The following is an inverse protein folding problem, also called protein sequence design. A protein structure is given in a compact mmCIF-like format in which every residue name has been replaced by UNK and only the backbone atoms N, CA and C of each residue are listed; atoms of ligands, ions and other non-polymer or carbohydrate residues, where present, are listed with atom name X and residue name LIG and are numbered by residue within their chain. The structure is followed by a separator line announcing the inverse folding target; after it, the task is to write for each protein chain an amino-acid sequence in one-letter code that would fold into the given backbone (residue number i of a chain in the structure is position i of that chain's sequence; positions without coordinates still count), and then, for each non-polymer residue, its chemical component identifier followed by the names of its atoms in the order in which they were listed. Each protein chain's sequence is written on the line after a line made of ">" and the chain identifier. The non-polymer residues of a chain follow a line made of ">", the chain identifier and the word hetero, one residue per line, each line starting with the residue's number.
data_IF_547300074210
#
_entry.id   IF_547300074210
#
_cell.length_a   1.000
_cell.length_b   1.000
_cell.length_c   1.000
_cell.angle_alpha   90.00
_cell.angle_beta   90.00
_cell.angle_gamma   90.00
#
_symmetry.space_group_name_H-M   'P 1'
#
loop_
_entity.id
_entity.type
_entity.pdbx_description
1 polymer ?
#
# COMPACT_ATOMS: atom_id res chain seq x y z
N UNK A 1 -24.71 16.39 -33.34
CA UNK A 1 -25.89 17.11 -34.22
C UNK A 1 -26.03 17.90 -35.24
N UNK A 2 -25.94 19.51 -35.08
CA UNK A 2 -25.91 20.06 -36.37
C UNK A 2 -25.37 19.85 -37.40
N UNK A 3 -24.21 19.71 -37.60
CA UNK A 3 -23.30 19.01 -38.87
C UNK A 3 -24.24 17.80 -39.45
N UNK A 4 -24.80 16.69 -38.72
CA UNK A 4 -25.48 15.43 -39.43
C UNK A 4 -27.02 15.93 -39.99
N UNK A 5 -27.30 17.10 -39.32
CA UNK A 5 -28.59 17.56 -39.71
C UNK A 5 -28.61 18.36 -41.03
N UNK A 6 -27.73 19.33 -41.02
CA UNK A 6 -26.98 19.96 -42.36
C UNK A 6 -27.02 18.89 -43.04
N UNK A 7 -26.42 17.72 -43.15
CA UNK A 7 -25.96 17.13 -44.01
C UNK A 7 -27.22 16.00 -44.92
N UNK A 8 -28.28 15.99 -43.40
CA UNK A 8 -29.30 15.23 -43.71
C UNK A 8 -30.62 16.30 -45.05
N UNK A 9 -30.41 17.49 -44.80
CA UNK A 9 -31.06 18.58 -45.21
C UNK A 9 -30.89 18.53 -46.72
N UNK A 10 -29.44 19.06 -46.93
CA UNK A 10 -28.51 18.84 -47.83
C UNK A 10 -29.22 17.27 -49.14
N UNK A 11 -28.75 16.09 -48.04
CA UNK A 11 -29.20 15.27 -48.71
C UNK A 11 -30.98 14.85 -49.43
N UNK A 12 -31.52 15.69 -48.51
CA UNK A 12 -33.21 15.16 -48.65
C UNK A 12 -33.61 16.62 -49.97
N UNK A 13 -32.77 17.68 -50.04
CA UNK A 13 -32.57 18.78 -51.00
C UNK A 13 -32.15 17.84 -52.48
N UNK A 14 -30.91 17.46 -52.40
CA UNK A 14 -30.59 17.01 -53.51
C UNK A 14 -31.52 15.76 -53.78
N UNK A 15 -32.08 14.94 -53.15
CA UNK A 15 -33.21 13.93 -53.98
C UNK A 15 -34.31 14.40 -54.34
N UNK A 16 -35.24 15.35 -53.47
CA UNK A 16 -35.96 16.55 -54.05
C UNK A 16 -36.00 16.83 -55.97
N UNK A 17 -34.78 17.34 -55.85
CA UNK A 17 -34.07 17.76 -57.33
C UNK A 17 -33.68 16.64 -58.12
N UNK A 18 -33.28 15.51 -57.84
CA UNK A 18 -33.26 14.98 -58.58
C UNK A 18 -34.54 13.69 -59.14
N UNK A 19 -35.75 13.63 -57.77
CA UNK A 19 -36.86 13.27 -58.63
C UNK A 19 -37.58 14.11 -59.43
N UNK A 20 -37.91 15.26 -59.50
CA UNK A 20 -38.27 16.06 -60.02
C UNK A 20 -37.58 16.37 -61.67
N UNK A 21 -35.96 16.06 -61.31
CA UNK A 21 -35.72 16.05 -62.83
C UNK A 21 -35.71 14.80 -64.03
N UNK A 22 -36.36 13.65 -62.72
CA UNK A 22 -36.74 12.51 -63.66
C UNK A 22 -37.55 12.20 -64.07
N UNK A 23 -38.90 12.98 -62.88
CA UNK A 23 -40.38 13.20 -63.80
C UNK A 23 -40.07 14.18 -64.84
N UNK A 24 -39.63 14.75 -64.71
CA UNK A 24 -39.53 15.76 -66.45
C UNK A 24 -38.39 15.01 -67.37
N UNK A 25 -37.85 14.19 -66.92
CA UNK A 25 -36.84 13.33 -68.39
C UNK A 25 -37.69 11.90 -69.02
N UNK A 26 -39.17 11.84 -67.99
CA UNK A 26 -39.35 10.82 -67.85
C UNK A 26 -40.90 10.61 -69.18
N UNK A 27 -41.45 12.42 -68.78
CA UNK A 27 -42.47 13.06 -69.81
C UNK A 27 -42.24 13.94 -71.01
N UNK A 28 -40.31 14.33 -70.89
CA UNK A 28 -39.89 14.47 -72.28
C UNK A 28 -39.84 13.30 -73.11
N UNK A 29 -39.37 11.87 -72.47
CA UNK A 29 -38.75 11.01 -73.26
C UNK A 29 -40.34 10.35 -73.69
N UNK A 30 -41.44 10.52 -73.01
CA UNK A 30 -42.95 10.12 -73.56
C UNK A 30 -42.94 11.25 -74.79
N UNK A 31 -43.22 12.46 -74.80
CA UNK A 31 -43.16 13.29 -75.63
C UNK A 31 -41.84 13.12 -76.86
N UNK A 32 -40.84 12.08 -77.01
CA UNK A 32 -39.91 12.15 -78.36
C UNK A 32 -38.74 13.17 -77.74
N UNK A 33 -38.85 14.20 -76.97
CA UNK A 33 -38.38 15.41 -76.82
C UNK A 33 -36.96 15.26 -76.01
N UNK A 34 -36.76 13.85 -75.35
CA UNK A 34 -35.28 13.30 -75.51
C UNK A 34 -34.85 12.31 -75.69
N UNK A 35 -33.71 11.75 -76.22
CA UNK A 35 -33.01 10.01 -75.94
C UNK A 35 -32.86 9.24 -74.63
N UNK A 36 -33.22 7.97 -75.06
CA UNK A 36 -33.40 6.98 -74.09
C UNK A 36 -32.44 7.03 -72.80
N UNK A 37 -30.97 7.56 -73.81
CA UNK A 37 -29.92 7.74 -72.31
C UNK A 37 -29.99 8.97 -72.18
N UNK A 38 -30.53 9.88 -72.11
CA UNK A 38 -30.95 10.77 -71.13
C UNK A 38 -31.85 10.57 -69.82
N UNK A 39 -32.84 9.69 -70.30
CA UNK A 39 -33.79 8.95 -69.51
C UNK A 39 -33.07 8.46 -68.39
N UNK A 40 -32.48 7.25 -68.80
CA UNK A 40 -31.17 6.30 -67.72
C UNK A 40 -30.54 7.38 -67.31
N UNK A 41 -29.54 8.35 -67.68
CA UNK A 41 -29.15 9.83 -66.70
C UNK A 41 -29.70 9.64 -65.50
N UNK A 42 -30.95 9.96 -65.85
CA UNK A 42 -31.84 11.25 -64.67
C UNK A 42 -32.18 9.64 -63.91
N UNK A 43 -32.36 8.62 -64.72
CA UNK A 43 -32.73 7.35 -63.59
C UNK A 43 -31.46 7.07 -62.73
N UNK A 44 -30.22 7.08 -62.95
CA UNK A 44 -29.09 7.08 -62.09
C UNK A 44 -29.11 8.20 -61.11
N UNK A 45 -28.95 9.19 -61.90
CA UNK A 45 -29.27 10.38 -60.70
C UNK A 45 -29.98 10.28 -59.26
N UNK A 46 -31.39 9.94 -59.88
CA UNK A 46 -31.80 9.90 -58.96
C UNK A 46 -31.62 8.47 -57.85
N UNK A 47 -31.33 7.36 -58.70
CA UNK A 47 -30.61 6.46 -57.59
C UNK A 47 -29.50 6.54 -56.29
N UNK A 48 -28.53 7.64 -57.33
CA UNK A 48 -27.40 8.22 -56.62
C UNK A 48 -28.31 8.76 -55.12
N UNK A 49 -28.90 9.68 -55.61
CA UNK A 49 -29.57 10.98 -54.64
C UNK A 49 -30.22 10.13 -53.57
N UNK A 50 -31.17 9.15 -53.78
CA UNK A 50 -31.79 8.11 -52.83
C UNK A 50 -30.64 7.56 -51.53
N UNK A 51 -29.63 6.87 -52.55
CA UNK A 51 -28.46 6.26 -51.64
C UNK A 51 -27.93 7.04 -50.61
N UNK A 52 -27.44 8.55 -50.70
CA UNK A 52 -27.31 9.29 -50.49
C UNK A 52 -27.95 9.61 -49.04
N UNK A 53 -29.29 9.97 -49.93
CA UNK A 53 -30.43 10.02 -48.22
C UNK A 53 -30.74 9.15 -47.68
N UNK A 54 -30.61 7.51 -47.93
CA UNK A 54 -30.46 7.05 -46.98
C UNK A 54 -29.24 6.86 -45.94
N UNK A 55 -28.11 7.30 -46.37
CA UNK A 55 -26.93 6.82 -45.48
C UNK A 55 -27.23 8.06 -44.99
N UNK A 56 -27.38 9.50 -45.33
CA UNK A 56 -27.48 10.78 -44.41
C UNK A 56 -28.58 10.59 -43.04
N UNK A 57 -29.67 9.25 -43.56
CA UNK A 57 -30.61 9.17 -42.42
C UNK A 57 -30.63 8.66 -41.79
N UNK A 58 -29.67 6.96 -42.30
CA UNK A 58 -29.10 6.28 -41.21
C UNK A 58 -27.97 6.93 -40.17
N UNK A 59 -26.99 7.52 -40.85
CA UNK A 59 -26.08 8.76 -39.77
C UNK A 59 -26.87 9.21 -38.87
N UNK A 60 -27.88 10.60 -39.21
CA UNK A 60 -28.82 10.93 -38.40
C UNK A 60 -29.30 10.23 -37.45
N UNK A 61 -30.26 9.14 -37.94
CA UNK A 61 -30.66 8.07 -36.80
C UNK A 61 -29.50 7.93 -35.95
N UNK A 62 -28.24 7.12 -35.95
CA UNK A 62 -26.97 6.91 -35.83
C UNK A 62 -26.55 8.12 -34.46
N UNK A 63 -26.92 8.91 -35.12
CA UNK A 63 -26.50 10.08 -34.03
C UNK A 63 -27.33 10.65 -33.39
N UNK A 64 -28.91 10.55 -33.38
CA UNK A 64 -29.83 10.67 -32.77
C UNK A 64 -30.26 9.72 -31.70
N UNK A 65 -29.91 9.00 -31.69
CA UNK A 65 -29.68 7.56 -31.18
C UNK A 65 -28.57 7.08 -30.21
N UNK A 66 -27.96 8.03 -29.96
CA UNK A 66 -26.54 8.61 -28.86
C UNK A 66 -26.87 9.89 -28.96
N UNK A 67 -26.91 10.26 -27.21
CA UNK A 67 -26.57 9.53 -26.15
C UNK A 67 -27.19 8.46 -25.78
N UNK A 68 -26.50 7.75 -25.01
CA UNK A 68 -26.84 6.21 -25.08
C UNK A 68 -27.73 6.63 -23.50
N UNK A 69 -29.00 5.79 -23.05
CA UNK A 69 -29.71 6.47 -21.97
C UNK A 69 -28.65 5.72 -21.26
N UNK A 70 -27.40 5.09 -21.22
CA UNK A 70 -26.43 4.66 -20.26
C UNK A 70 -25.59 5.66 -19.84
N UNK A 71 -25.53 6.71 -20.86
CA UNK A 71 -24.63 8.19 -20.87
C UNK A 71 -25.51 9.18 -20.03
N UNK A 72 -26.52 9.32 -19.92
CA UNK A 72 -28.04 9.86 -19.54
C UNK A 72 -27.68 9.36 -17.90
N UNK A 73 -27.59 7.86 -17.46
CA UNK A 73 -27.90 7.26 -16.47
C UNK A 73 -26.43 7.75 -15.85
N UNK A 74 -25.22 7.45 -16.10
CA UNK A 74 -24.00 8.09 -15.94
C UNK A 74 -24.05 9.20 -16.01
N UNK A 75 -24.43 10.01 -16.46
CA UNK A 75 -24.79 11.86 -16.12
C UNK A 75 -25.21 11.73 -15.17
N UNK A 76 -26.54 11.49 -14.94
CA UNK A 76 -27.56 11.43 -14.05
C UNK A 76 -26.30 10.74 -12.38
N UNK A 77 -26.04 9.62 -12.23
CA UNK A 77 -25.37 8.77 -11.49
C UNK A 77 -24.37 9.70 -10.66
N UNK A 78 -23.80 10.60 -11.98
CA UNK A 78 -22.22 11.43 -11.60
C UNK A 78 -23.37 12.45 -10.53
N UNK A 79 -24.41 13.27 -11.08
CA UNK A 79 -24.52 14.26 -10.63
C UNK A 79 -25.22 13.95 -8.83
N UNK A 80 -25.94 12.73 -8.88
CA UNK A 80 -26.24 12.39 -7.98
C UNK A 80 -25.23 11.89 -6.46
N UNK A 81 -24.36 11.42 -6.92
CA UNK A 81 -23.16 10.76 -6.43
C UNK A 81 -22.58 12.41 -6.04
N UNK A 82 -22.25 13.46 -7.05
CA UNK A 82 -21.95 14.35 -6.77
C UNK A 82 -22.48 15.78 -5.38
N UNK A 83 -24.11 15.62 -5.39
CA UNK A 83 -25.07 16.26 -4.73
C UNK A 83 -25.35 15.02 -3.23
N UNK A 84 -24.92 14.00 -3.02
CA UNK A 84 -24.57 13.48 -1.65
C UNK A 84 -23.42 12.85 -1.45
N UNK A 85 -22.33 13.73 -2.01
CA UNK A 85 -21.18 13.80 -1.57
C UNK A 85 -20.85 15.53 -1.23
N UNK A 86 -21.73 16.27 -1.86
CA UNK A 86 -22.09 17.48 -0.96
C UNK A 86 -22.73 17.53 0.40
N UNK A 87 -23.58 16.96 0.17
CA UNK A 87 -24.54 16.94 1.47
C UNK A 87 -24.02 15.66 2.70
N UNK A 88 -23.32 14.76 2.45
CA UNK A 88 -22.47 14.21 3.26
C UNK A 88 -21.06 15.24 3.45
N UNK A 89 -20.34 16.13 2.97
CA UNK A 89 -19.53 17.23 3.29
C UNK A 89 -20.04 18.33 4.49
N UNK A 90 -21.27 18.70 4.42
CA UNK A 90 -22.51 18.76 4.85
C UNK A 90 -22.34 18.39 6.00
N UNK A 91 -22.27 16.95 5.95
CA UNK A 91 -22.63 16.45 7.39
C UNK A 91 -21.48 16.10 7.92
N UNK A 92 -20.19 15.88 7.27
CA UNK A 92 -19.41 16.19 7.88
C UNK A 92 -18.31 16.71 8.67
N UNK A 93 -18.92 18.08 7.77
CA UNK A 93 -18.73 19.64 8.98
C UNK A 93 -18.98 19.53 10.06
N UNK A 94 -20.35 18.55 10.69
CA UNK A 94 -21.13 18.82 11.72
C UNK A 94 -20.16 16.89 12.77
N UNK A 95 -19.79 16.31 12.12
CA UNK A 95 -19.67 15.04 12.83
C UNK A 95 -18.10 14.69 13.10
N UNK A 96 -17.96 15.06 14.34
CA UNK A 96 -16.72 14.53 14.44
C UNK A 96 -16.15 13.20 14.57
N UNK A 97 -15.25 13.74 13.32
CA UNK A 97 -13.86 13.10 12.70
C UNK A 97 -13.70 11.64 12.99
N UNK A 98 -13.92 10.44 13.81
CA UNK A 98 -14.30 8.91 13.72
C UNK A 98 -15.16 7.98 13.06
N UNK A 99 -16.33 8.26 13.13
CA UNK A 99 -17.41 7.86 12.59
C UNK A 99 -17.08 8.06 11.00
N UNK A 100 -16.38 9.40 10.86
CA UNK A 100 -16.07 9.69 8.73
C UNK A 100 -15.19 9.01 8.62
N UNK A 101 -14.00 8.15 9.43
CA UNK A 101 -13.05 7.44 8.63
C UNK A 101 -13.65 6.13 8.66
N UNK A 102 -14.56 5.48 9.62
CA UNK A 102 -15.48 4.32 9.13
C UNK A 102 -16.19 4.25 8.08
N UNK A 103 -17.02 5.26 7.47
CA UNK A 103 -17.84 5.74 6.61
C UNK A 103 -17.08 5.61 5.40
N UNK A 104 -15.78 6.71 5.10
CA UNK A 104 -15.49 6.80 4.14
C UNK A 104 -14.73 5.25 3.97
N UNK A 105 -14.35 4.40 4.51
CA UNK A 105 -13.44 3.21 4.46
C UNK A 105 -14.65 2.37 3.79
N UNK A 106 -15.95 2.25 4.79
CA UNK A 106 -16.74 1.51 3.87
C UNK A 106 -16.98 1.88 2.41
N UNK A 107 -17.50 3.30 2.37
CA UNK A 107 -17.73 3.85 1.08
C UNK A 107 -16.40 3.30 0.25
N UNK A 108 -15.13 2.88 0.35
CA UNK A 108 -14.07 2.73 -0.87
C UNK A 108 -14.62 1.76 -0.71
N UNK A 109 -14.70 0.35 0.10
CA UNK A 109 -14.90 -0.80 0.07
C UNK A 109 -16.09 -1.23 -0.87
N UNK A 110 -17.42 -0.46 -0.59
CA UNK A 110 -18.13 -0.49 -1.67
C UNK A 110 -18.24 -0.42 -2.85
N UNK A 111 -17.60 0.79 -3.69
CA UNK A 111 -17.08 1.42 -4.38
C UNK A 111 -15.80 0.26 -5.09
N UNK A 112 -14.88 0.15 -4.20
CA UNK A 112 -13.70 -1.60 -4.64
C UNK A 112 -15.13 -2.77 -5.53
N UNK A 113 -16.25 -2.95 -4.26
CA UNK A 113 -17.12 -4.44 -5.03
C UNK A 113 -17.90 -4.18 -6.20
N UNK A 114 -18.54 -2.83 -6.10
CA UNK A 114 -19.07 -2.81 -7.53
C UNK A 114 -17.92 -2.20 -9.16
N UNK A 115 -17.00 -2.13 -8.56
CA UNK A 115 -15.97 -2.01 -9.71
C UNK A 115 -15.13 -3.65 -9.92
N UNK A 116 -15.87 -4.88 -9.24
CA UNK A 116 -15.38 -5.88 -8.90
C UNK A 116 -16.56 -6.63 -9.98
N UNK A 117 -17.46 -6.25 -9.10
CA UNK A 117 -18.74 -6.64 -10.33
C UNK A 117 -19.18 -6.68 -11.65
N UNK A 118 -19.03 -4.92 -11.71
CA UNK A 118 -18.65 -4.88 -13.27
C UNK A 118 -17.51 -5.77 -14.03
N UNK A 119 -16.33 -5.31 -13.10
CA UNK A 119 -15.13 -6.23 -13.80
C UNK A 119 -15.24 -7.84 -13.68
N UNK A 120 -16.55 -8.29 -12.79
CA UNK A 120 -17.09 -9.72 -13.21
C UNK A 120 -18.15 -9.85 -14.25
N UNK A 121 -19.06 -8.61 -14.67
CA UNK A 121 -20.37 -8.78 -15.67
C UNK A 121 -19.09 -8.53 -17.37
N UNK A 122 -18.28 -7.22 -17.01
CA UNK A 122 -16.98 -7.88 -18.22
C UNK A 122 -16.04 -8.55 -18.47
N UNK A 123 -16.75 -10.25 -17.38
CA UNK A 123 -15.77 -11.41 -17.53
C UNK A 123 -16.27 -12.11 -18.88
N UNK A 124 -17.65 -11.53 -19.35
CA UNK A 124 -18.43 -12.64 -20.42
C UNK A 124 -17.35 -11.65 -21.40
N UNK A 125 -17.25 -10.88 -22.04
CA UNK A 125 -16.78 -10.08 -23.14
C UNK A 125 -15.28 -10.67 -23.50
N UNK A 126 -14.64 -11.18 -22.82
CA UNK A 126 -13.41 -11.88 -23.44
C UNK A 126 -12.09 -10.84 -24.45
N UNK A 127 -12.20 -9.50 -23.23
CA UNK A 127 -10.78 -9.07 -23.56
C UNK A 127 -9.97 -8.78 -22.60
N UNK A 128 -9.03 -8.85 -22.47
CA UNK A 128 -7.70 -8.50 -21.58
C UNK A 128 -7.19 -9.51 -20.12
N UNK A 129 -6.16 -9.40 -20.87
CA UNK A 129 -4.93 -10.25 -19.49
C UNK A 129 -4.35 -8.61 -19.03
N UNK A 130 -4.11 -7.58 -19.79
CA UNK A 130 -3.27 -6.31 -19.25
C UNK A 130 -4.31 -5.40 -18.05
N UNK A 131 -5.80 -5.72 -18.22
CA UNK A 131 -6.23 -4.78 -17.16
C UNK A 131 -6.45 -5.56 -16.10
N UNK A 132 -6.70 -7.06 -16.07
CA UNK A 132 -5.99 -7.49 -14.86
C UNK A 132 -4.73 -7.33 -14.22
N UNK A 133 -3.87 -7.54 -14.92
CA UNK A 133 -2.52 -6.79 -14.75
C UNK A 133 -2.44 -5.30 -14.12
N UNK A 134 -2.88 -4.33 -14.68
CA UNK A 134 -3.37 -3.33 -13.76
C UNK A 134 -4.20 -3.14 -12.80
N UNK A 135 -5.05 -3.79 -12.62
CA UNK A 135 -5.88 -3.93 -11.40
C UNK A 135 -5.54 -4.73 -10.38
N UNK A 136 -4.41 -5.63 -10.14
CA UNK A 136 -3.83 -6.61 -9.67
C UNK A 136 -2.73 -5.16 -9.01
N UNK A 137 -1.67 -4.99 -9.75
CA UNK A 137 -1.27 -3.85 -9.53
C UNK A 137 -1.28 -3.05 -8.29
N UNK A 138 -2.49 -2.26 -8.58
CA UNK A 138 -2.89 -1.10 -8.21
C UNK A 138 -3.93 -1.53 -6.47
N UNK A 139 -4.12 -3.29 -6.38
CA UNK A 139 -4.72 -3.59 -5.64
C UNK A 139 -3.26 -4.04 -4.29
N UNK A 140 -2.17 -4.69 -5.11
CA UNK A 140 -0.70 -4.94 -4.59
C UNK A 140 -0.39 -3.12 -3.92
N UNK A 141 -0.20 -2.63 -4.91
CA UNK A 141 0.31 -0.92 -4.64
C UNK A 141 -0.24 -0.86 -3.14
N UNK A 142 -1.78 -0.54 -3.03
CA UNK A 142 -2.85 0.08 -2.16
C UNK A 142 -2.46 -0.83 -0.61
N UNK A 143 -2.34 -2.57 -0.83
CA UNK A 143 -2.34 -3.36 0.05
C UNK A 143 -0.36 -2.79 0.86
N UNK A 144 0.61 -2.53 -0.02
CA UNK A 144 1.50 -2.18 0.33
C UNK A 144 1.84 -0.75 1.24
N UNK A 145 0.80 0.36 0.60
CA UNK A 145 0.79 1.20 1.21
C UNK A 145 -0.04 1.05 2.53
N UNK A 146 -0.80 0.37 2.93
CA UNK A 146 -1.93 0.36 4.13
C UNK A 146 -0.68 -0.48 4.76
N UNK A 147 0.31 -2.01 4.61
CA UNK A 147 1.42 -2.32 5.68
C UNK A 147 2.26 -1.12 6.00
N UNK A 148 2.37 -0.51 5.37
CA UNK A 148 3.88 0.67 5.48
C UNK A 148 2.52 1.47 6.49
N UNK A 149 2.04 2.05 6.46
CA UNK A 149 1.18 2.80 7.72
C UNK A 149 0.85 1.83 8.93
N UNK A 150 0.60 0.62 9.15
CA UNK A 150 0.26 0.06 10.07
C UNK A 150 1.80 -0.83 10.86
N UNK A 151 2.51 -0.86 10.18
CA UNK A 151 4.78 -0.70 10.08
C UNK A 151 4.22 0.78 11.79
N UNK A 152 3.96 1.80 10.99
CA UNK A 152 4.05 2.87 11.36
C UNK A 152 3.92 3.06 12.40
N UNK A 153 2.20 2.63 12.69
CA UNK A 153 1.80 2.60 13.94
C UNK A 153 1.65 1.72 14.95
N UNK A 154 2.61 0.64 14.51
CA UNK A 154 3.02 -0.12 15.56
C UNK A 154 4.19 0.49 16.40
N UNK A 155 5.48 1.26 15.21
CA UNK A 155 6.51 2.06 15.64
C UNK A 155 5.96 3.10 16.43
N UNK A 156 5.02 3.45 16.76
CA UNK A 156 4.24 4.75 17.60
C UNK A 156 4.16 4.36 18.98
N UNK A 157 4.14 2.88 19.04
CA UNK A 157 4.10 1.99 20.53
C UNK A 157 5.36 1.31 20.78
N UNK A 158 6.45 1.65 21.39
CA UNK A 158 7.88 1.21 21.53
C UNK A 158 7.60 0.32 22.32
N UNK A 159 7.66 -1.02 22.32
CA UNK A 159 7.83 -2.35 23.20
C UNK A 159 9.61 -2.79 23.47
N UNK A 160 9.19 -3.03 25.01
CA UNK A 160 10.78 -3.24 25.20
C UNK A 160 11.19 -4.53 24.68
N UNK A 161 12.05 -4.93 24.17
CA UNK A 161 12.83 -5.94 23.08
C UNK A 161 13.17 -6.79 24.45
N UNK A 162 13.72 -6.55 25.76
CA UNK A 162 14.20 -7.61 26.58
C UNK A 162 13.65 -7.39 28.05
N UNK A 163 13.00 -7.55 28.81
CA UNK A 163 12.46 -8.17 29.92
C UNK A 163 13.92 -7.31 31.06
N UNK A 164 13.64 -6.69 31.48
CA UNK A 164 14.88 -5.64 32.46
C UNK A 164 14.73 -4.69 33.43
N UNK A 165 15.39 -3.65 33.94
CA UNK A 165 15.17 -2.50 34.56
C UNK A 165 15.50 -1.37 33.68
N UNK A 166 14.92 -0.09 33.67
CA UNK A 166 15.06 0.93 32.71
C UNK A 166 16.28 1.53 33.77
N UNK A 167 17.25 1.35 33.25
CA UNK A 167 18.58 1.76 33.81
C UNK A 167 18.83 3.77 33.19
N UNK A 168 18.18 3.58 31.98
CA UNK A 168 18.09 5.60 32.01
C UNK A 168 17.01 5.60 30.77
N UNK A 169 16.24 6.76 31.42
CA UNK A 169 15.51 7.71 29.81
C UNK A 169 15.93 8.61 29.36
N UNK A 170 16.02 8.90 28.22
CA UNK A 170 16.20 10.03 27.84
C UNK A 170 15.71 10.99 26.69
N UNK A 171 14.35 10.55 26.81
CA UNK A 171 13.28 11.11 26.28
C UNK A 171 12.04 11.62 27.19
N UNK A 172 11.41 12.83 27.29
CA UNK A 172 10.76 13.07 27.92
C UNK A 172 9.14 13.44 27.88
N UNK A 173 8.27 13.31 28.25
CA UNK A 173 6.97 13.76 27.44
C UNK A 173 6.86 14.93 27.00
N UNK A 174 6.38 15.11 25.58
CA UNK A 174 6.47 16.21 24.76
C UNK A 174 7.27 16.95 23.91
N UNK A 175 8.35 16.12 23.97
CA UNK A 175 9.84 15.57 23.51
C UNK A 175 9.51 15.03 22.28
N UNK A 176 10.90 15.96 20.77
CA UNK A 176 10.25 15.51 20.00
C UNK A 176 11.32 13.51 19.65
N UNK A 177 10.56 12.70 19.23
CA UNK A 177 11.27 11.57 19.02
C UNK A 177 11.76 11.46 17.82
N UNK A 178 12.93 11.30 17.33
CA UNK A 178 13.60 11.02 15.98
C UNK A 178 13.68 9.69 15.99
N UNK A 179 13.58 9.16 14.39
CA UNK A 179 14.06 7.54 13.56
C UNK A 179 15.89 7.25 14.08
N UNK A 180 16.06 6.49 15.18
CA UNK A 180 17.02 6.40 15.64
C UNK A 180 17.87 7.02 17.17
N UNK A 181 16.88 7.54 17.30
CA UNK A 181 17.42 8.42 18.54
C UNK A 181 17.16 7.39 19.81
N UNK A 182 17.99 6.84 20.92
CA UNK A 182 17.38 6.10 22.27
C UNK A 182 16.58 7.38 22.86
N UNK A 183 15.81 6.39 23.09
CA UNK A 183 14.27 7.08 24.30
C UNK A 183 14.45 6.38 25.70
N UNK A 184 14.69 4.90 25.50
CA UNK A 184 14.84 4.34 26.94
C UNK A 184 15.98 3.62 27.05
N UNK A 185 16.98 3.01 27.97
CA UNK A 185 17.81 1.66 28.25
C UNK A 185 17.24 0.86 28.90
N UNK A 186 17.33 -0.45 28.35
CA UNK A 186 16.62 -1.38 29.52
C UNK A 186 18.07 -2.60 29.70
N UNK A 187 18.23 -3.02 30.69
CA UNK A 187 19.69 -3.54 30.94
C UNK A 187 18.68 -4.56 32.13
N UNK A 188 19.03 -6.05 31.69
CA UNK A 188 19.04 -7.32 32.09
C UNK A 188 19.85 -7.13 33.65
N UNK A 189 19.66 -7.43 34.35
CA UNK A 189 20.66 -7.82 35.87
C UNK A 189 20.58 -8.92 36.87
N UNK A 190 20.10 -9.65 36.16
CA UNK A 190 19.00 -11.31 36.81
C UNK A 190 20.69 -11.82 36.21
N UNK A 191 21.75 -11.88 35.94
CA UNK A 191 22.90 -12.21 35.49
C UNK A 191 23.59 -11.39 35.43
N UNK A 192 24.53 -11.40 35.93
CA UNK A 192 25.88 -10.62 35.56
C UNK A 192 27.56 -11.37 35.64
N UNK A 193 27.99 -10.49 34.77
CA UNK A 193 29.43 -10.94 33.89
C UNK A 193 30.51 -10.47 34.94
N UNK A 194 31.62 -11.14 35.46
CA UNK A 194 32.29 -10.67 36.21
C UNK A 194 33.64 -10.95 34.90
N UNK A 195 34.54 -9.58 34.93
CA UNK A 195 35.99 -9.98 34.06
C UNK A 195 36.82 -9.69 35.05
N UNK A 196 37.65 -11.10 35.06
CA UNK A 196 39.18 -10.70 35.83
C UNK A 196 40.11 -11.18 35.18
N UNK A 197 41.03 -10.64 34.82
CA UNK A 197 42.72 -10.23 34.33
C UNK A 197 43.74 -11.51 35.41
N UNK A 198 43.83 -12.78 34.77
CA UNK A 198 44.19 -13.63 35.07
C UNK A 198 45.88 -14.07 34.50
N UNK A 199 46.34 -14.11 35.40
CA UNK A 199 48.04 -14.16 34.87
C UNK A 199 48.38 -15.43 34.32
N UNK A 200 49.34 -16.31 33.21
CA UNK A 200 49.11 -17.27 33.03
C UNK A 200 49.58 -18.80 33.68
N UNK A 201 49.69 -18.49 34.59
CA UNK A 201 50.28 -19.56 35.74
C UNK A 201 49.20 -19.90 36.06
N UNK A 202 47.79 -19.32 36.38
CA UNK A 202 46.65 -19.54 36.48
C UNK A 202 45.60 -20.34 35.59
N UNK A 203 46.04 -20.36 34.41
CA UNK A 203 45.22 -21.22 33.38
C UNK A 203 44.74 -22.08 33.24
N UNK A 204 45.20 -22.93 34.05
CA UNK A 204 45.02 -24.45 33.95
C UNK A 204 44.11 -24.46 35.30
N UNK A 205 44.19 -23.35 36.28
CA UNK A 205 42.93 -23.85 36.95
C UNK A 205 42.00 -23.57 36.71
N UNK A 206 41.46 -22.13 36.09
CA UNK A 206 40.15 -21.85 35.46
C UNK A 206 39.10 -22.65 35.25
N UNK A 207 39.40 -23.51 34.30
CA UNK A 207 38.44 -24.73 34.17
C UNK A 207 37.84 -25.53 35.47
N UNK A 208 38.72 -25.45 36.33
CA UNK A 208 38.60 -26.52 37.64
C UNK A 208 38.03 -26.03 38.46
N UNK A 209 37.69 -24.85 38.14
CA UNK A 209 36.72 -23.75 39.44
C UNK A 209 35.44 -23.90 39.42
N UNK A 210 34.78 -24.60 40.51
CA UNK A 210 33.41 -25.13 40.78
C UNK A 210 32.56 -24.15 41.30
N UNK A 211 33.19 -23.42 42.42
CA UNK A 211 32.74 -22.14 43.39
C UNK A 211 33.76 -21.40 43.30
N UNK A 212 32.61 -19.98 42.99
CA UNK A 212 33.12 -18.65 43.12
C UNK A 212 33.10 -17.78 44.52
N UNK A 213 34.26 -17.52 45.47
CA UNK A 213 33.33 -16.57 46.51
C UNK A 213 33.83 -15.21 45.88
N UNK A 214 32.77 -14.28 45.95
CA UNK A 214 32.31 -12.84 45.40
C UNK A 214 32.29 -11.85 46.37
N UNK A 215 33.55 -11.40 47.10
CA UNK A 215 33.35 -10.20 47.73
C UNK A 215 33.53 -8.61 47.17
N UNK A 216 32.22 -8.22 47.64
CA UNK A 216 32.20 -6.74 47.01
C UNK A 216 32.23 -5.65 48.40
N UNK A 217 33.40 -4.95 48.75
CA UNK A 217 33.13 -4.60 49.71
C UNK A 217 32.26 -3.96 50.25
N UNK A 218 31.96 -3.74 52.01
CA UNK A 218 31.05 -3.68 52.56
C UNK A 218 29.59 -3.77 51.90
N UNK A 219 29.25 -4.45 50.86
CA UNK A 219 28.23 -5.10 50.22
C UNK A 219 27.91 -6.07 50.38
N UNK A 220 28.70 -7.35 50.25
CA UNK A 220 28.17 -8.30 49.53
C UNK A 220 29.44 -9.35 50.11
N UNK A 221 29.21 -10.81 50.58
CA UNK A 221 30.02 -11.92 50.68
C UNK A 221 29.40 -12.89 50.45
N UNK A 222 29.33 -13.50 49.76
CA UNK A 222 28.38 -14.73 49.48
C UNK A 222 29.52 -15.52 47.89
N UNK A 223 28.89 -16.81 48.21
CA UNK A 223 29.82 -17.99 47.55
C UNK A 223 28.85 -18.35 46.22
N UNK A 224 28.69 -17.98 45.03
CA UNK A 224 28.51 -18.67 43.95
C UNK A 224 28.72 -19.64 43.10
N UNK A 225 27.74 -20.54 42.63
CA UNK A 225 28.32 -21.26 41.31
C UNK A 225 28.04 -20.44 40.24
N UNK A 226 28.99 -20.45 39.64
CA UNK A 226 29.32 -19.89 38.42
C UNK A 226 28.39 -20.71 37.01
N UNK A 227 27.37 -19.82 36.16
CA UNK A 227 26.80 -20.60 35.33
C UNK A 227 27.79 -20.86 33.85
N UNK A 228 29.02 -20.25 33.60
CA UNK A 228 29.56 -20.35 32.77
C UNK A 228 30.74 -19.29 32.78
N UNK A 229 31.89 -19.95 32.16
CA UNK A 229 33.06 -19.35 32.08
C UNK A 229 34.04 -19.64 30.90
N UNK A 230 33.87 -17.87 30.68
CA UNK A 230 34.80 -17.80 28.94
C UNK A 230 35.65 -17.59 29.18
N UNK A 231 36.97 -18.05 29.05
CA UNK A 231 38.36 -18.10 29.01
C UNK A 231 38.70 -17.11 27.58
N UNK A 232 38.64 -15.71 27.90
CA UNK A 232 39.47 -15.42 26.24
C UNK A 232 40.71 -15.66 25.50
N UNK A 233 40.83 -16.36 24.06
CA UNK A 233 41.98 -16.51 23.42
C UNK A 233 43.16 -16.05 23.40
N UNK A 234 43.08 -14.64 23.75
CA UNK A 234 43.84 -13.94 22.94
C UNK A 234 44.40 -13.40 24.81
N UNK A 235 45.38 -13.09 24.79
CA UNK A 235 46.32 -12.77 25.79
C UNK A 235 46.86 -11.33 25.29
N UNK A 236 46.41 -10.15 26.52
CA UNK A 236 46.66 -8.84 26.57
C UNK A 236 47.95 -8.94 26.26
N UNK A 237 48.85 -8.15 25.48
CA UNK A 237 50.28 -7.96 25.17
C UNK A 237 51.07 -7.17 26.27
N UNK A 238 50.25 -5.99 26.62
CA UNK A 238 50.40 -4.79 27.49
C UNK A 238 50.56 -5.83 28.89
N UNK A 239 49.60 -5.78 29.69
CA UNK A 239 50.08 -6.71 31.21
C UNK A 239 49.91 -7.95 31.05
N UNK A 240 50.15 -8.63 29.94
CA UNK A 240 50.45 -9.86 29.90
C UNK A 240 49.30 -11.20 30.87
N UNK A 241 48.39 -11.08 30.89
CA UNK A 241 46.84 -11.19 31.48
C UNK A 241 46.17 -11.53 30.67
N UNK A 242 45.04 -12.90 31.07
CA UNK A 242 44.10 -13.56 30.13
C UNK A 242 43.18 -12.36 30.75
N UNK A 243 42.01 -12.37 29.57
CA UNK A 243 40.54 -11.78 30.14
C UNK A 243 39.63 -13.21 30.32
N UNK A 244 39.21 -13.23 31.50
CA UNK A 244 38.21 -14.29 32.01
C UNK A 244 36.88 -13.98 32.29
N UNK A 245 36.03 -14.58 31.52
CA UNK A 245 34.30 -13.48 31.89
C UNK A 245 33.75 -14.99 32.64
N UNK A 246 33.61 -14.67 33.67
CA UNK A 246 32.59 -15.54 34.48
C UNK A 246 30.83 -15.31 34.57
N UNK A 247 30.48 -15.84 34.15
CA UNK A 247 28.59 -15.37 34.60
C UNK A 247 27.88 -16.19 35.73
N UNK A 248 27.63 -15.29 36.32
CA UNK A 248 26.96 -15.64 37.74
C UNK A 248 25.80 -14.77 37.99
N UNK A 249 24.66 -15.86 38.49
CA UNK A 249 23.04 -15.60 39.30
C UNK A 249 23.45 -14.46 39.87
N UNK A 250 22.13 -13.23 39.95
CA UNK A 250 21.88 -12.28 40.38
C UNK A 250 20.81 -12.35 41.32
N UNK A 251 20.54 -13.45 42.34
CA UNK A 251 19.46 -13.39 42.57
C UNK A 251 18.91 -12.38 44.08
N UNK A 252 17.79 -11.47 43.33
CA UNK A 252 17.43 -10.19 44.50
C UNK A 252 18.27 -9.06 43.54
N UNK A 253 19.07 -8.97 42.66
CA UNK A 253 19.24 -7.75 41.72
C UNK A 253 20.32 -6.65 42.89
N UNK A 254 21.06 -6.74 43.41
CA UNK A 254 21.82 -6.37 44.46
C UNK A 254 22.92 -6.23 43.77
N UNK A 255 23.75 -6.79 43.11
CA UNK A 255 25.02 -6.78 41.92
C UNK A 255 25.11 -5.65 41.32
N UNK A 256 25.53 -4.79 40.88
CA UNK A 256 25.03 -3.66 40.13
C UNK A 256 25.97 -3.76 38.78
N UNK A 257 26.56 -3.72 37.89
CA UNK A 257 27.45 -3.12 36.25
C UNK A 257 28.00 -1.82 37.15
N UNK A 258 29.57 -2.21 37.42
CA UNK A 258 30.57 -1.56 37.37
C UNK A 258 30.40 -1.57 39.01
N UNK A 259 30.68 -2.57 39.64
CA UNK A 259 31.15 -2.63 40.71
C UNK A 259 32.10 -3.62 41.11
N UNK A 260 33.22 -3.23 41.68
CA UNK A 260 34.57 -3.53 41.67
C UNK A 260 34.12 -4.58 42.79
N UNK A 261 34.58 -6.29 42.40
CA UNK A 261 34.87 -7.17 43.28
C UNK A 261 35.66 -8.04 43.61
N UNK A 262 36.22 -8.54 44.76
CA UNK A 262 36.61 -9.62 45.02
C UNK A 262 36.91 -10.69 44.74
N UNK A 263 37.63 -11.62 44.07
CA UNK A 263 37.13 -12.76 43.45
C UNK A 263 38.18 -13.92 44.33
N UNK A 264 37.33 -14.78 44.77
CA UNK A 264 38.55 -16.02 44.97
C UNK A 264 37.97 -17.06 44.61
N UNK A 265 38.83 -17.73 44.00
CA UNK A 265 38.49 -19.20 42.97
C UNK A 265 38.67 -20.38 43.90
N UNK A 266 37.70 -21.11 44.21
CA UNK A 266 37.66 -22.28 44.91
C UNK A 266 37.44 -23.41 43.86
N UNK A 267 38.98 -24.11 44.10
CA UNK A 267 39.48 -25.23 43.77
C UNK A 267 39.38 -26.38 44.66
N UNK A 268 38.69 -27.33 44.12
CA UNK A 268 38.23 -28.47 45.35
C UNK A 268 38.72 -28.17 46.78
N UNK A 269 37.82 -29.02 47.42
CA UNK A 269 37.61 -28.80 48.88
C UNK A 269 39.11 -29.99 49.20
N UNK A 270 39.81 -29.72 49.86
CA UNK A 270 41.02 -30.81 50.19
C UNK A 270 39.92 -31.72 50.86
N UNK A 271 39.52 -33.13 50.99
CA UNK A 271 39.29 -33.88 51.74
C UNK A 271 40.68 -34.84 52.24
#
# INVERSE_FOLDING_TARGET
>A
MKRAEAAYQQALANFHNAERDLQRAEDDYNRGAIPEQALDKAKLAFEVAQAQLASAKASLELIKKGAREEDIQIAEANEEQAKSALENLEKLREAKSWEVKIQQTQTQLENARSAYELARKSWEDKLWGKDIELARAQVQNAQAALELVKSRLEDCTIKAPISGIVSGRFADEGSLASPGQPLVSIVDISSVKIVLHIGEEYLDKVPLTRKIAVQIENYLDKVFTPQEINISPTMDPRSRKIKVEVKIPNPGLRIKPGMFARVKLILEEEK
#
